data_IF_914065890578
#
_entry.id   IF_914065890578
#
_cell.length_a   1.000
_cell.length_b   1.000
_cell.length_c   1.000
_cell.angle_alpha   90.00
_cell.angle_beta   90.00
_cell.angle_gamma   90.00
#
_symmetry.space_group_name_H-M   'P 1'
#
loop_
_entity.id
_entity.type
_entity.pdbx_description
1 polymer ?
#
# COMPACT_ATOMS: atom_id res chain seq x y z
N UNK A 1 -63.07 -50.64 10.97
CA UNK A 1 -64.57 -50.69 10.67
C UNK A 1 -64.61 -49.50 9.54
N UNK A 2 -65.59 -49.98 8.21
CA UNK A 2 -64.59 -50.26 6.49
C UNK A 2 -64.84 -48.59 6.35
N UNK A 3 -64.59 -47.85 5.24
CA UNK A 3 -64.16 -48.61 3.98
C UNK A 3 -63.25 -47.86 2.96
N UNK A 4 -62.05 -48.48 1.72
CA UNK A 4 -62.38 -48.81 0.79
C UNK A 4 -63.27 -47.77 -0.64
N UNK A 5 -63.30 -47.34 -1.59
CA UNK A 5 -62.36 -47.74 -2.44
C UNK A 5 -61.79 -46.34 -2.87
N UNK A 6 -60.67 -45.94 -3.71
CA UNK A 6 -60.36 -46.63 -5.65
C UNK A 6 -59.25 -46.74 -6.29
N UNK A 7 -59.06 -47.77 -6.87
CA UNK A 7 -58.14 -47.87 -7.98
C UNK A 7 -57.90 -46.79 -8.69
N UNK A 8 -56.07 -46.87 -8.91
CA UNK A 8 -55.66 -48.52 -9.74
C UNK A 8 -55.42 -47.84 -11.04
N UNK A 9 -53.98 -48.13 -11.53
CA UNK A 9 -53.33 -48.32 -12.81
C UNK A 9 -52.14 -48.83 -12.86
N UNK A 10 -51.87 -49.76 -12.86
CA UNK A 10 -50.64 -51.11 -12.92
C UNK A 10 -50.07 -50.05 -14.01
N UNK A 11 -48.49 -49.88 -13.95
CA UNK A 11 -47.77 -50.24 -15.64
C UNK A 11 -46.51 -50.65 -15.02
N UNK A 12 -46.24 -51.64 -14.85
CA UNK A 12 -45.12 -52.75 -14.99
C UNK A 12 -44.03 -52.48 -15.97
N UNK A 13 -43.14 -52.34 -15.23
CA UNK A 13 -41.92 -52.44 -16.00
C UNK A 13 -40.95 -52.90 -14.76
N UNK A 14 -40.18 -53.74 -14.81
CA UNK A 14 -39.38 -54.86 -14.32
C UNK A 14 -38.15 -54.71 -15.03
N UNK A 15 -37.07 -54.37 -14.21
CA UNK A 15 -35.50 -54.18 -14.56
C UNK A 15 -34.92 -54.18 -13.56
N UNK A 16 -34.19 -55.11 -12.98
CA UNK A 16 -32.64 -55.31 -12.94
C UNK A 16 -31.73 -54.73 -12.04
N UNK A 17 -31.69 -55.08 -10.83
CA UNK A 17 -30.27 -54.71 -10.22
C UNK A 17 -29.10 -54.55 -11.02
N UNK A 18 -28.30 -53.39 -10.82
CA UNK A 18 -26.65 -53.58 -10.86
C UNK A 18 -26.74 -52.38 -9.92
N UNK A 19 -25.42 -53.14 -8.99
CA UNK A 19 -25.15 -52.04 -8.10
C UNK A 19 -23.82 -51.52 -9.04
N UNK A 20 -23.88 -50.23 -8.90
CA UNK A 20 -22.81 -49.51 -9.12
C UNK A 20 -22.61 -47.88 -8.45
N UNK A 21 -22.35 -48.24 -6.81
CA UNK A 21 -21.88 -47.41 -6.06
C UNK A 21 -19.93 -47.05 -6.73
N UNK A 22 -19.50 -46.03 -6.49
CA UNK A 22 -17.98 -46.14 -6.21
C UNK A 22 -17.22 -45.95 -7.99
N UNK A 23 -17.90 -44.89 -8.28
CA UNK A 23 -16.28 -44.09 -9.55
C UNK A 23 -16.81 -42.46 -9.37
N UNK A 24 -17.05 -42.07 -8.83
CA UNK A 24 -17.46 -40.44 -8.28
C UNK A 24 -16.41 -40.14 -6.72
N UNK A 25 -16.20 -40.59 -5.81
CA UNK A 25 -15.81 -40.36 -4.81
C UNK A 25 -14.32 -40.88 -4.69
N UNK A 26 -14.06 -41.56 -5.85
CA UNK A 26 -12.03 -42.18 -6.06
C UNK A 26 -11.56 -40.45 -6.57
N UNK A 27 -12.22 -40.41 -7.49
CA UNK A 27 -11.66 -38.66 -8.37
C UNK A 27 -11.37 -37.23 -7.16
N UNK A 28 -12.32 -37.69 -7.10
CA UNK A 28 -12.42 -36.60 -5.33
C UNK A 28 -11.96 -36.48 -4.77
N UNK A 29 -11.52 -37.93 -3.79
CA UNK A 29 -10.60 -38.70 -2.90
C UNK A 29 -9.15 -38.44 -3.38
N UNK A 30 -8.50 -38.33 -4.79
CA UNK A 30 -7.31 -38.83 -4.87
C UNK A 30 -6.62 -37.17 -5.58
N UNK A 31 -7.89 -36.27 -5.81
CA UNK A 31 -7.81 -34.93 -5.50
C UNK A 31 -7.40 -34.33 -3.84
N UNK A 32 -8.15 -34.56 -3.37
CA UNK A 32 -8.10 -34.04 -1.96
C UNK A 32 -6.84 -34.95 -1.54
N UNK A 33 -6.31 -36.13 -1.81
CA UNK A 33 -5.10 -36.41 -0.95
C UNK A 33 -4.10 -35.86 -1.89
N UNK A 34 -3.81 -35.46 -2.94
CA UNK A 34 -3.13 -34.75 -3.66
C UNK A 34 -3.18 -33.47 -3.07
N UNK A 35 -3.46 -32.32 -2.45
CA UNK A 35 -3.62 -31.27 -1.63
C UNK A 35 -3.26 -31.54 -0.39
N UNK A 36 -3.97 -32.62 0.57
CA UNK A 36 -3.19 -33.05 1.81
C UNK A 36 -1.45 -33.08 1.64
N UNK A 37 -1.18 -33.89 0.70
CA UNK A 37 0.18 -34.50 0.21
C UNK A 37 0.99 -33.36 0.10
N UNK A 38 0.66 -31.99 -0.93
CA UNK A 38 0.92 -30.54 -0.71
C UNK A 38 0.73 -30.00 0.59
N UNK A 39 0.09 -30.42 0.97
CA UNK A 39 0.17 -29.62 2.75
C UNK A 39 1.62 -30.30 3.71
N UNK A 40 1.38 -31.61 3.57
CA UNK A 40 2.28 -31.80 4.32
C UNK A 40 3.45 -31.84 3.93
N UNK A 41 4.15 -31.30 2.56
CA UNK A 41 5.31 -31.16 2.10
C UNK A 41 5.56 -29.87 2.32
N UNK A 42 4.59 -29.08 2.90
CA UNK A 42 4.95 -27.73 3.20
C UNK A 42 5.22 -28.24 4.95
N UNK A 43 5.04 -28.53 5.46
CA UNK A 43 4.74 -29.08 7.31
C UNK A 43 6.30 -29.62 7.24
N UNK A 44 6.56 -30.16 6.24
CA UNK A 44 7.58 -31.59 6.61
C UNK A 44 8.63 -30.31 6.12
N UNK A 45 8.86 -29.43 5.31
CA UNK A 45 9.45 -28.43 4.92
C UNK A 45 10.18 -27.07 6.10
N UNK A 46 8.76 -26.90 6.83
CA UNK A 46 8.47 -25.89 7.98
C UNK A 46 9.68 -26.43 9.07
N UNK A 47 8.86 -27.57 9.34
CA UNK A 47 10.08 -28.17 10.42
C UNK A 47 11.01 -28.31 10.43
N UNK A 48 11.44 -28.95 8.67
CA UNK A 48 12.88 -29.00 8.68
C UNK A 48 13.99 -27.61 8.66
N UNK A 49 13.59 -26.42 8.53
CA UNK A 49 13.85 -25.52 8.74
C UNK A 49 14.10 -24.89 9.81
N UNK A 50 12.62 -25.30 10.91
CA UNK A 50 12.74 -24.99 12.41
C UNK A 50 13.51 -26.13 12.91
N UNK A 51 14.03 -27.24 12.54
CA UNK A 51 14.79 -27.73 12.95
C UNK A 51 16.64 -27.47 13.52
N UNK A 52 16.40 -26.25 12.22
CA UNK A 52 18.18 -25.72 12.03
C UNK A 52 18.94 -26.78 10.95
N UNK A 53 18.33 -27.35 9.50
CA UNK A 53 18.79 -27.76 8.73
C UNK A 53 18.95 -26.59 7.44
N UNK A 54 19.94 -26.52 7.04
CA UNK A 54 20.47 -25.61 5.82
C UNK A 54 19.55 -26.38 4.60
N UNK A 55 18.80 -25.14 4.29
CA UNK A 55 17.71 -25.92 2.82
C UNK A 55 18.21 -24.29 1.94
N UNK A 56 18.42 -25.45 0.51
CA UNK A 56 19.05 -24.66 -0.28
C UNK A 56 18.01 -23.40 -0.79
N UNK A 57 18.51 -21.70 -0.87
CA UNK A 57 17.81 -21.13 -1.30
C UNK A 57 16.59 -20.73 -2.40
N UNK A 58 15.31 -20.34 -1.75
CA UNK A 58 14.54 -20.04 -2.16
C UNK A 58 14.73 -19.82 -3.81
N UNK A 59 13.59 -21.09 -4.66
CA UNK A 59 13.40 -21.23 -5.70
C UNK A 59 12.49 -20.02 -6.15
N UNK A 60 12.66 -18.70 -7.31
CA UNK A 60 11.66 -17.59 -7.07
C UNK A 60 10.43 -18.18 -7.08
N UNK A 61 9.48 -17.84 -6.39
CA UNK A 61 7.93 -17.74 -6.24
C UNK A 61 7.47 -17.88 -7.87
N UNK A 62 6.95 -19.23 -7.79
CA UNK A 62 6.01 -18.97 -9.34
C UNK A 62 5.12 -17.48 -8.82
N UNK A 63 5.28 -16.60 -10.15
CA UNK A 63 4.33 -15.27 -9.88
C UNK A 63 3.00 -15.58 -9.89
N UNK A 64 2.55 -16.95 -9.46
CA UNK A 64 1.11 -17.33 -9.28
C UNK A 64 0.52 -16.73 -8.23
N UNK A 65 0.42 -15.00 -7.96
CA UNK A 65 0.06 -14.61 -7.59
C UNK A 65 -1.33 -14.69 -7.33
N UNK A 66 -2.45 -14.99 -6.15
CA UNK A 66 -4.01 -15.88 -6.36
C UNK A 66 -4.59 -14.74 -7.59
N UNK A 67 -4.90 -14.86 -8.59
CA UNK A 67 -5.71 -14.64 -9.69
C UNK A 67 -7.02 -13.72 -9.38
N UNK A 68 -7.41 -14.56 -7.74
CA UNK A 68 -8.83 -13.75 -7.40
C UNK A 68 -8.62 -12.25 -7.10
N UNK A 69 -6.89 -11.60 -6.19
CA UNK A 69 -6.58 -10.35 -6.74
C UNK A 69 -6.23 -9.43 -7.84
N UNK A 70 -5.49 -9.86 -8.85
CA UNK A 70 -5.46 -9.50 -9.91
C UNK A 70 -6.00 -9.33 -10.74
N UNK A 71 -6.70 -8.14 -11.77
CA UNK A 71 -6.82 -7.87 -13.18
C UNK A 71 -5.62 -8.14 -14.10
N UNK A 72 -5.99 -9.34 -14.31
CA UNK A 72 -5.03 -9.87 -15.62
C UNK A 72 -4.62 -8.87 -17.14
N UNK A 73 -5.73 -8.00 -17.00
CA UNK A 73 -5.54 -7.04 -18.23
C UNK A 73 -4.97 -5.73 -18.13
N UNK A 74 -4.36 -5.56 -16.28
CA UNK A 74 -3.81 -4.85 -15.79
C UNK A 74 -2.33 -4.24 -16.18
N UNK A 75 -2.38 -3.79 -17.39
CA UNK A 75 -0.75 -2.95 -17.77
C UNK A 75 -0.11 -2.17 -16.96
N UNK A 76 0.49 -1.81 -15.83
CA UNK A 76 1.24 -1.28 -15.24
C UNK A 76 2.28 -0.76 -16.03
N UNK A 77 3.01 -1.21 -17.10
CA UNK A 77 4.23 -1.20 -17.73
C UNK A 77 4.00 0.30 -18.75
N UNK A 78 2.79 -0.27 -19.41
CA UNK A 78 1.93 0.84 -19.85
C UNK A 78 1.41 2.20 -19.65
N UNK A 79 0.83 1.58 -18.30
CA UNK A 79 0.13 3.26 -17.76
C UNK A 79 1.18 3.91 -17.00
N UNK A 80 2.46 3.00 -16.94
CA UNK A 80 3.78 3.80 -16.14
C UNK A 80 4.16 4.67 -17.25
N UNK A 81 4.54 4.07 -18.42
CA UNK A 81 4.75 4.61 -19.56
C UNK A 81 4.55 6.56 -20.12
N UNK A 82 2.73 5.93 -19.96
CA UNK A 82 1.70 7.11 -20.09
C UNK A 82 2.18 8.32 -18.92
N UNK A 83 2.53 7.71 -17.95
CA UNK A 83 2.33 8.31 -16.85
C UNK A 83 4.05 9.58 -17.16
N UNK A 84 4.82 8.55 -17.56
CA UNK A 84 6.05 9.12 -17.44
C UNK A 84 6.10 10.11 -19.00
N UNK A 85 5.36 9.93 -19.94
CA UNK A 85 4.92 10.85 -20.89
C UNK A 85 4.67 11.96 -20.67
N UNK A 86 3.61 12.11 -19.54
CA UNK A 86 3.61 13.40 -18.80
C UNK A 86 3.92 14.50 -17.69
N UNK A 87 5.16 13.45 -17.73
CA UNK A 87 5.97 14.48 -16.72
C UNK A 87 7.35 14.70 -17.92
N UNK A 88 7.34 13.80 -19.16
CA UNK A 88 8.23 14.67 -19.90
C UNK A 88 7.75 15.73 -20.38
N UNK A 89 6.28 15.85 -20.57
CA UNK A 89 5.89 17.15 -21.79
C UNK A 89 5.92 18.03 -20.72
N UNK A 90 5.81 18.40 -18.93
CA UNK A 90 5.49 19.20 -18.32
C UNK A 90 6.55 20.22 -17.42
N UNK A 91 8.13 19.95 -18.93
CA UNK A 91 8.91 20.48 -17.86
C UNK A 91 9.14 21.87 -17.61
N UNK A 92 8.55 22.33 -18.49
CA UNK A 92 8.95 24.35 -18.91
C UNK A 92 7.26 24.71 -17.86
N UNK A 93 6.52 23.99 -17.12
CA UNK A 93 5.75 24.41 -16.12
C UNK A 93 5.86 24.57 -15.00
N UNK A 94 5.54 25.96 -13.93
CA UNK A 94 5.79 26.23 -12.93
C UNK A 94 5.97 24.63 -11.95
N UNK A 95 7.21 24.38 -10.97
CA UNK A 95 7.02 23.01 -10.39
C UNK A 95 5.62 22.80 -9.47
N UNK A 96 5.41 23.83 -9.13
CA UNK A 96 3.75 23.51 -8.75
C UNK A 96 2.70 22.79 -9.21
N UNK A 97 2.44 23.74 -10.58
CA UNK A 97 1.48 23.33 -11.60
C UNK A 97 1.83 21.84 -12.17
N UNK A 98 2.81 21.66 -12.05
CA UNK A 98 3.60 20.31 -13.17
C UNK A 98 3.10 19.13 -11.37
N UNK A 99 3.47 19.45 -10.32
CA UNK A 99 2.84 18.82 -9.44
C UNK A 99 1.90 18.47 -9.41
N UNK A 100 0.96 19.28 -9.57
CA UNK A 100 -0.75 18.92 -9.22
C UNK A 100 -1.15 17.86 -10.19
N UNK A 101 -0.60 18.08 -11.74
CA UNK A 101 -0.66 17.56 -12.88
C UNK A 101 -0.58 16.20 -12.86
N UNK A 102 0.91 15.94 -12.55
CA UNK A 102 1.03 14.56 -12.16
C UNK A 102 0.43 13.98 -11.51
N UNK A 103 -0.02 15.01 -9.85
CA UNK A 103 -0.87 13.98 -8.65
C UNK A 103 -2.31 13.50 -9.45
N UNK A 104 -2.80 14.35 -10.90
CA UNK A 104 -4.27 14.36 -11.24
C UNK A 104 -4.08 12.88 -12.46
N UNK A 105 -2.82 13.06 -12.47
CA UNK A 105 -2.01 12.24 -14.29
C UNK A 105 -2.54 10.74 -13.82
N UNK A 106 -1.43 10.59 -12.25
CA UNK A 106 -1.58 9.63 -11.55
C UNK A 106 -2.67 8.77 -11.17
N UNK A 107 -3.88 9.62 -10.72
CA UNK A 107 -5.15 9.35 -10.53
C UNK A 107 -5.74 8.59 -11.55
N UNK A 108 -5.90 9.64 -12.78
CA UNK A 108 -6.75 9.56 -13.97
C UNK A 108 -6.26 8.23 -14.74
N UNK A 109 -4.77 7.84 -14.73
CA UNK A 109 -4.09 6.75 -15.53
C UNK A 109 -4.46 5.56 -14.56
N UNK A 110 -4.41 5.45 -12.95
CA UNK A 110 -4.78 4.35 -12.54
C UNK A 110 -3.00 3.96 -12.38
N UNK A 111 -2.18 4.21 -12.10
CA UNK A 111 -0.76 3.91 -12.54
C UNK A 111 -0.53 2.65 -12.32
N UNK A 112 -0.58 2.11 -10.53
CA UNK A 112 -0.78 1.21 -10.16
C UNK A 112 -1.68 0.71 -9.51
N UNK A 113 -2.53 -0.69 -9.77
CA UNK A 113 -3.17 -1.60 -9.11
C UNK A 113 -3.56 -1.19 -7.61
N UNK A 114 -2.40 -1.65 -6.56
CA UNK A 114 -2.85 -1.84 -5.54
C UNK A 114 -1.96 -0.62 -4.91
N UNK A 115 -0.99 0.44 -5.32
CA UNK A 115 -0.14 1.12 -4.55
C UNK A 115 -0.20 2.47 -5.27
N UNK A 116 -1.49 2.90 -5.56
CA UNK A 116 -1.95 4.25 -5.74
C UNK A 116 -1.27 5.55 -4.65
N UNK A 117 -0.73 4.75 -3.67
CA UNK A 117 -0.47 5.98 -2.74
C UNK A 117 1.40 6.00 -3.00
N UNK A 118 2.13 5.12 -4.16
CA UNK A 118 3.40 6.00 -4.13
C UNK A 118 3.54 6.97 -5.16
N UNK A 119 1.83 7.61 -5.96
CA UNK A 119 2.36 8.76 -6.75
C UNK A 119 2.95 9.49 -6.38
N UNK A 120 2.28 10.23 -5.05
CA UNK A 120 2.53 11.47 -4.11
C UNK A 120 3.81 11.56 -3.58
N UNK A 121 4.33 10.52 -3.78
CA UNK A 121 5.89 10.43 -2.68
C UNK A 121 6.42 10.60 -4.12
N UNK A 122 6.23 9.98 -5.59
CA UNK A 122 7.37 10.58 -6.15
C UNK A 122 6.64 11.61 -6.61
N UNK A 123 6.03 12.36 -6.87
CA UNK A 123 5.62 14.22 -6.92
C UNK A 123 6.50 15.14 -5.81
N UNK A 124 6.75 14.37 -4.49
CA UNK A 124 6.89 14.91 -3.24
C UNK A 124 8.68 14.97 -3.74
N UNK A 125 9.13 13.68 -4.11
CA UNK A 125 10.43 13.56 -4.66
C UNK A 125 10.73 14.47 -5.65
N UNK A 126 9.36 14.72 -6.74
CA UNK A 126 10.35 15.72 -7.93
C UNK A 126 10.24 17.29 -6.92
N UNK A 127 9.38 17.60 -6.77
CA UNK A 127 9.44 18.96 -5.84
C UNK A 127 10.47 19.08 -5.21
N UNK A 128 11.15 18.05 -4.74
CA UNK A 128 12.70 18.17 -3.84
C UNK A 128 13.85 18.39 -4.64
N UNK A 129 13.61 17.81 -5.77
CA UNK A 129 14.49 17.61 -6.88
C UNK A 129 14.22 19.43 -8.07
N UNK A 130 13.27 20.09 -8.01
CA UNK A 130 13.08 20.91 -8.34
C UNK A 130 13.33 22.27 -7.90
N UNK A 131 13.97 22.24 -6.23
CA UNK A 131 14.69 22.70 -5.55
C UNK A 131 13.30 23.61 -4.98
N UNK A 132 12.28 23.20 -5.04
CA UNK A 132 11.31 24.29 -4.19
C UNK A 132 10.98 23.53 -2.48
N UNK A 133 11.19 22.11 -2.00
CA UNK A 133 11.42 21.75 -1.02
C UNK A 133 13.04 20.96 -0.76
N UNK A 134 13.75 21.32 -0.83
CA UNK A 134 15.14 20.97 -1.40
C UNK A 134 15.44 20.35 0.32
N UNK A 135 15.41 20.65 0.88
CA UNK A 135 15.60 19.82 2.43
C UNK A 135 14.85 19.11 3.19
N UNK A 136 13.76 18.28 2.22
CA UNK A 136 12.64 17.65 2.89
C UNK A 136 11.30 17.17 1.90
N UNK A 137 10.62 16.16 2.32
CA UNK A 137 10.10 15.75 1.59
C UNK A 137 8.42 16.34 1.51
N UNK A 138 8.20 16.39 0.52
CA UNK A 138 6.72 17.65 0.98
C UNK A 138 5.46 16.24 1.14
N UNK A 139 5.11 16.69 2.83
CA UNK A 139 4.36 15.71 3.03
C UNK A 139 2.64 16.06 2.03
N UNK A 140 2.71 15.83 1.61
CA UNK A 140 1.16 15.96 0.07
C UNK A 140 -0.13 15.76 1.30
N UNK A 141 -0.50 14.73 1.77
CA UNK A 141 -1.40 13.68 1.87
C UNK A 141 -1.56 14.75 3.29
N UNK A 142 -0.92 15.29 3.94
CA UNK A 142 -1.54 16.38 5.20
C UNK A 142 -1.85 17.80 4.58
N UNK A 143 -1.99 18.04 3.47
CA UNK A 143 -2.71 18.95 2.73
C UNK A 143 -3.68 18.64 1.92
N UNK A 144 -3.83 17.22 1.31
CA UNK A 144 -5.05 16.63 1.00
C UNK A 144 -5.74 16.36 1.60
N UNK A 145 -5.84 15.90 2.74
CA UNK A 145 -6.70 15.62 3.98
C UNK A 145 -7.66 16.66 4.20
N UNK A 146 -7.17 17.79 3.98
CA UNK A 146 -7.86 18.74 4.12
C UNK A 146 -9.10 19.70 2.87
N UNK A 147 -8.56 19.19 2.32
CA UNK A 147 -9.27 19.35 1.10
C UNK A 147 -10.55 18.37 0.93
N UNK A 148 -11.73 18.87 0.64
CA UNK A 148 -13.01 17.94 0.89
C UNK A 148 -13.10 17.18 -0.18
N UNK A 149 -13.55 15.55 -0.56
CA UNK A 149 -13.56 14.77 -1.20
C UNK A 149 -13.94 14.38 -2.53
N UNK A 150 -15.37 15.66 -2.17
CA UNK A 150 -15.99 16.09 -3.30
C UNK A 150 -15.22 16.80 -4.57
N UNK A 151 -14.64 18.24 -3.95
CA UNK A 151 -13.66 18.29 -5.19
C UNK A 151 -12.58 17.91 -5.34
N UNK A 152 -11.69 16.44 -4.60
CA UNK A 152 -11.01 15.69 -5.19
C UNK A 152 -11.16 15.06 -6.42
N UNK A 153 -12.60 14.64 -6.04
CA UNK A 153 -13.53 13.36 -7.05
C UNK A 153 -14.27 14.13 -7.81
N UNK A 154 -14.04 15.61 -8.50
CA UNK A 154 -15.02 15.93 -9.38
C UNK A 154 -15.07 15.79 -10.19
N UNK A 155 -15.50 15.67 -11.29
CA UNK A 155 -16.23 15.21 -12.49
C UNK A 155 -15.58 15.72 -13.80
N UNK A 156 -15.27 17.44 -13.09
CA UNK A 156 -14.73 18.26 -13.90
C UNK A 156 -12.95 18.30 -13.53
N UNK A 157 -11.95 17.99 -14.55
CA UNK A 157 -10.84 18.16 -14.34
C UNK A 157 -10.23 19.09 -13.88
N UNK A 158 -10.69 19.98 -13.97
CA UNK A 158 -9.88 21.72 -13.55
C UNK A 158 -10.48 21.87 -12.29
N UNK A 159 -11.76 21.31 -11.74
CA UNK A 159 -11.88 21.28 -10.51
C UNK A 159 -10.97 20.39 -9.20
N UNK A 160 -10.94 19.50 -9.93
CA UNK A 160 -9.66 18.10 -9.86
C UNK A 160 -8.20 18.99 -9.40
N UNK A 161 -7.62 19.51 -10.52
CA UNK A 161 -6.63 20.07 -10.35
C UNK A 161 -6.20 21.46 -9.56
N UNK A 162 -7.23 22.26 -9.19
CA UNK A 162 -7.98 23.35 -8.30
C UNK A 162 -7.57 22.65 -6.87
N UNK A 163 -7.47 21.66 -6.54
CA UNK A 163 -8.23 20.67 -5.40
C UNK A 163 -6.66 20.27 -5.19
N UNK A 164 -5.70 20.04 -6.33
CA UNK A 164 -4.62 19.54 -5.65
C UNK A 164 -3.55 20.76 -5.43
N UNK A 165 -3.81 21.79 -6.22
CA UNK A 165 -3.46 23.24 -5.87
C UNK A 165 -3.78 23.63 -4.49
N UNK A 166 -4.74 23.45 -4.14
CA UNK A 166 -5.13 23.48 -2.78
C UNK A 166 -4.57 22.86 -1.74
N UNK A 167 -4.37 21.26 -1.78
CA UNK A 167 -3.60 20.56 -1.19
C UNK A 167 -2.44 20.56 -0.84
N UNK A 168 -1.94 21.32 -2.06
CA UNK A 168 -0.44 21.85 -1.84
C UNK A 168 0.05 22.71 -1.20
N UNK A 169 -0.95 23.66 -1.04
CA UNK A 169 -0.88 24.99 -0.49
C UNK A 169 -1.22 24.77 1.04
N UNK A 170 -2.43 23.84 1.38
CA UNK A 170 -2.38 23.45 2.45
C UNK A 170 -0.77 22.53 3.25
N UNK A 171 -0.48 22.16 2.66
CA UNK A 171 0.67 20.74 3.15
C UNK A 171 1.81 22.13 3.41
N UNK A 172 2.30 23.15 2.78
CA UNK A 172 2.89 24.05 2.80
C UNK A 172 2.55 24.38 4.24
N UNK A 173 1.39 25.42 4.33
CA UNK A 173 0.98 26.07 5.25
C UNK A 173 1.26 24.77 6.87
N UNK A 174 0.66 23.77 6.43
CA UNK A 174 1.13 22.93 7.83
C UNK A 174 2.58 22.42 8.09
N UNK A 175 3.24 22.55 6.90
CA UNK A 175 4.80 22.44 7.04
C UNK A 175 5.87 23.62 8.00
N UNK A 176 4.83 25.09 7.79
CA UNK A 176 5.59 26.40 7.82
C UNK A 176 5.17 26.53 9.60
N UNK A 177 3.40 25.41 9.96
CA UNK A 177 3.22 25.56 11.28
C UNK A 177 3.87 24.84 11.94
N UNK A 178 4.53 23.65 11.56
CA UNK A 178 5.08 22.41 12.24
C UNK A 178 6.89 23.13 12.45
N UNK A 179 7.13 23.62 11.47
CA UNK A 179 8.18 24.37 11.41
C UNK A 179 8.66 25.36 12.69
N UNK A 180 7.46 26.52 12.73
CA UNK A 180 7.28 27.31 13.47
C UNK A 180 7.26 27.00 15.42
N UNK A 181 6.58 25.66 15.35
CA UNK A 181 6.61 25.29 16.88
C UNK A 181 8.04 24.18 17.26
N UNK A 182 8.61 24.28 16.13
CA UNK A 182 10.06 23.27 16.13
C UNK A 182 11.01 23.95 16.37
N UNK A 183 10.62 25.47 15.96
CA UNK A 183 11.78 26.44 16.23
C UNK A 183 11.31 27.12 17.54
N UNK A 184 10.31 27.06 17.69
CA UNK A 184 9.81 27.68 19.33
C UNK A 184 10.44 26.94 20.25
N UNK A 185 10.22 25.29 20.04
CA UNK A 185 10.69 24.35 21.24
C UNK A 185 12.48 24.29 21.26
N UNK A 186 13.23 24.36 20.02
CA UNK A 186 14.14 24.67 20.09
C UNK A 186 14.88 25.73 21.13
N UNK A 187 14.26 27.05 20.71
CA UNK A 187 14.62 28.26 21.45
C UNK A 187 14.54 27.78 22.83
N UNK A 188 13.19 27.47 23.42
CA UNK A 188 12.84 27.05 24.68
C UNK A 188 13.78 26.37 25.74
N UNK A 189 14.09 25.26 24.93
CA UNK A 189 15.20 24.45 25.68
C UNK A 189 16.76 25.12 25.62
N UNK A 190 17.06 26.07 24.68
CA UNK A 190 18.40 26.65 24.72
C UNK A 190 18.32 27.65 25.62
N UNK A 191 17.32 27.84 25.75
CA UNK A 191 17.24 29.10 27.32
C UNK A 191 17.08 28.66 28.53
N UNK A 192 16.38 27.32 29.11
CA UNK A 192 16.38 26.51 29.93
C UNK A 192 18.70 26.36 29.88
N UNK A 193 19.40 26.28 29.20
CA UNK A 193 20.43 25.83 29.21
C UNK A 193 21.50 26.86 29.53
N UNK A 194 20.93 27.85 29.68
CA UNK A 194 21.87 29.61 29.57
C UNK A 194 22.67 29.83 31.31
N UNK A 195 22.02 28.87 32.04
CA UNK A 195 21.71 28.69 33.48
C UNK A 195 22.80 27.63 34.03
N UNK A 196 23.17 26.34 32.68
CA UNK A 196 23.89 25.07 33.31
C UNK A 196 25.36 25.64 33.22
N UNK A 197 25.76 24.40 33.91
CA UNK A 197 27.74 24.81 33.47
C UNK A 197 28.06 24.56 32.46
N UNK A 198 28.83 25.14 32.24
CA UNK A 198 29.58 25.08 30.67
C UNK A 198 30.17 23.66 29.92
N UNK A 199 30.83 23.07 30.77
CA UNK A 199 31.22 21.77 30.98
C UNK A 199 30.44 20.63 30.40
N UNK A 200 28.89 21.33 30.31
CA UNK A 200 27.74 19.88 30.19
C UNK A 200 27.50 19.90 28.37
N UNK A 201 27.39 18.81 27.59
CA UNK A 201 27.01 18.45 26.54
C UNK A 201 25.79 18.49 26.02
N UNK A 202 24.92 19.34 27.26
CA UNK A 202 23.60 19.23 26.89
C UNK A 202 23.02 19.86 25.82
N UNK A 203 24.16 20.97 24.76
CA UNK A 203 23.63 22.12 23.76
C UNK A 203 23.78 20.58 22.43
N UNK A 204 24.78 19.49 22.89
CA UNK A 204 24.80 19.09 21.83
C UNK A 204 23.80 17.70 21.58
N UNK A 205 23.23 17.72 22.79
CA UNK A 205 22.49 16.43 23.02
C UNK A 205 21.03 17.45 22.58
N UNK A 206 20.91 18.63 22.77
CA UNK A 206 19.67 19.13 22.36
C UNK A 206 19.70 18.77 20.57
N UNK A 207 20.60 19.59 20.18
CA UNK A 207 20.80 19.50 18.45
C UNK A 207 20.66 17.57 17.96
N UNK A 208 20.59 17.40 18.85
CA UNK A 208 20.85 15.60 18.59
C UNK A 208 19.59 15.04 18.81
N UNK A 209 18.66 15.40 19.68
CA UNK A 209 17.33 15.11 19.93
C UNK A 209 16.71 16.02 18.88
N UNK A 210 16.83 17.00 18.33
CA UNK A 210 16.02 17.83 17.24
C UNK A 210 16.63 16.84 15.58
N UNK A 211 17.71 16.96 15.70
CA UNK A 211 17.70 15.80 14.44
C UNK A 211 17.43 14.31 14.15
N UNK A 212 17.18 13.81 15.58
CA UNK A 212 16.83 12.06 16.10
C UNK A 212 15.46 12.45 16.57
N UNK A 213 14.70 12.10 16.61
CA UNK A 213 13.12 12.08 17.75
C UNK A 213 13.05 10.85 18.35
N UNK A 214 13.74 10.16 18.36
CA UNK A 214 13.80 8.69 18.85
C UNK A 214 15.13 8.81 19.54
N UNK A 215 15.59 8.65 20.74
CA UNK A 215 17.49 8.66 21.39
C UNK A 215 17.29 7.65 22.20
N UNK A 216 18.19 6.71 22.19
CA UNK A 216 18.43 5.67 23.56
C UNK A 216 20.04 5.95 24.37
N UNK A 217 19.82 5.53 25.34
CA UNK A 217 20.59 6.08 26.51
C UNK A 217 22.29 5.91 25.87
N UNK A 218 21.89 4.64 24.94
CA UNK A 218 23.23 4.23 24.14
C UNK A 218 23.58 5.31 23.30
N UNK A 219 22.65 5.95 22.04
CA UNK A 219 23.26 6.73 21.65
C UNK A 219 23.41 8.11 21.96
N UNK A 220 23.27 8.25 23.44
CA UNK A 220 24.30 9.70 24.01
C UNK A 220 25.20 9.07 24.53
N UNK A 221 26.14 7.90 24.60
CA UNK A 221 27.14 7.99 25.49
C UNK A 221 28.34 7.90 24.35
N UNK A 222 27.70 7.68 22.69
CA UNK A 222 28.75 7.83 21.56
C UNK A 222 28.78 9.14 21.20
#
# INVERSE_FOLDING_TARGET
MPAAEQKGWEGQGAGTSVVEADVRDDVEDDLLAEEFAEIDAVLARSSKILSGADVPARTPRSDERPDLVYDLDWNEEERLAEWQAVLAETPELPAVLRAAILLEAWSDIEVLQHAAWLGPQLVAALLRQEGLAGNHLVSLHLGAKNIPRERRRARNRGDRLLASLDGIHEAALAGLKEHDRLVMAKSQMERRLKQRRTSSKLADLVEFVLSRPIVSTGMIQE
#
